data_IF_982563505750
#
_entry.id   IF_982563505750
#
_cell.length_a   1.000
_cell.length_b   1.000
_cell.length_c   1.000
_cell.angle_alpha   90.00
_cell.angle_beta   90.00
_cell.angle_gamma   90.00
#
_symmetry.space_group_name_H-M   'P 1'
#
loop_
_entity.id
_entity.type
_entity.pdbx_description
1 polymer ?
#
# COMPACT_ATOMS: atom_id res chain seq x y z
N UNK A 1 4.32 19.44 -3.99
CA UNK A 1 4.31 18.81 -2.82
C UNK A 1 2.72 18.17 -3.35
N UNK A 2 1.44 18.98 -2.68
CA UNK A 2 0.32 18.29 -3.23
C UNK A 2 0.17 17.55 -4.28
N UNK A 3 0.50 17.61 -4.96
CA UNK A 3 0.39 16.44 -6.25
C UNK A 3 0.72 15.10 -6.68
N UNK A 4 2.12 14.95 -5.55
CA UNK A 4 2.59 13.68 -5.37
C UNK A 4 1.60 13.07 -4.59
N UNK A 5 0.23 13.91 -3.77
CA UNK A 5 -0.20 12.16 -2.69
C UNK A 5 -1.17 12.24 -3.62
N UNK A 6 -2.12 12.95 -4.35
CA UNK A 6 -2.94 12.14 -5.29
C UNK A 6 -2.60 11.81 -6.24
N UNK A 7 -3.51 10.34 -6.76
CA UNK A 7 -3.51 9.79 -7.98
C UNK A 7 -3.51 9.90 -9.19
N UNK A 8 -3.82 11.26 -9.76
CA UNK A 8 -3.94 12.10 -10.59
C UNK A 8 -2.54 12.99 -10.66
N UNK A 9 -2.15 13.72 -9.93
CA UNK A 9 -1.09 14.31 -9.95
C UNK A 9 0.37 13.38 -9.97
N UNK A 10 0.48 11.73 -9.03
CA UNK A 10 1.10 10.78 -9.23
C UNK A 10 1.53 10.20 -10.81
N UNK A 11 0.14 9.92 -11.53
CA UNK A 11 0.22 9.67 -12.64
C UNK A 11 1.03 10.53 -13.85
N UNK A 12 0.34 12.15 -13.89
CA UNK A 12 1.11 13.06 -14.64
C UNK A 12 2.64 12.69 -14.17
N UNK A 13 3.10 13.18 -13.48
CA UNK A 13 4.65 12.67 -12.56
C UNK A 13 5.17 11.74 -12.99
N UNK A 14 4.73 10.75 -13.18
CA UNK A 14 5.44 9.56 -13.47
C UNK A 14 4.96 9.81 -15.35
N UNK A 15 4.36 10.23 -15.49
CA UNK A 15 4.71 10.32 -17.39
C UNK A 15 5.67 11.64 -17.67
N UNK A 16 5.63 12.37 -17.08
CA UNK A 16 6.64 13.62 -17.41
C UNK A 16 8.08 13.58 -17.19
N UNK A 17 8.46 12.33 -16.02
CA UNK A 17 9.74 11.62 -15.76
C UNK A 17 10.04 10.32 -16.21
N UNK A 18 9.29 9.81 -17.27
CA UNK A 18 9.08 8.59 -17.66
C UNK A 18 9.66 7.60 -16.31
N UNK A 19 9.10 8.01 -15.25
CA UNK A 19 8.86 6.54 -14.10
C UNK A 19 7.59 5.37 -14.70
N UNK A 20 7.98 4.19 -14.70
CA UNK A 20 7.07 3.26 -14.96
C UNK A 20 5.92 3.42 -13.91
N UNK A 21 5.11 3.07 -14.71
CA UNK A 21 3.23 3.16 -13.57
C UNK A 21 2.60 2.64 -14.34
N UNK A 22 1.46 1.89 -13.72
CA UNK A 22 0.52 1.96 -14.21
C UNK A 22 -0.38 2.40 -15.80
N UNK A 23 -0.62 2.29 -16.56
CA UNK A 23 -1.74 2.83 -17.56
C UNK A 23 -3.09 3.42 -16.41
N UNK A 24 -3.28 4.87 -16.53
CA UNK A 24 -3.94 5.82 -15.93
C UNK A 24 -4.87 6.36 -16.34
N UNK A 25 -6.62 6.23 -16.18
CA UNK A 25 -7.06 7.16 -17.09
C UNK A 25 -8.59 7.57 -16.00
N UNK A 26 -8.39 9.32 -16.22
CA UNK A 26 -9.06 10.01 -15.44
C UNK A 26 -10.39 10.78 -15.77
N UNK A 27 -11.35 10.25 -16.00
CA UNK A 27 -12.27 10.55 -16.05
C UNK A 27 -12.87 11.91 -15.63
N UNK A 28 -13.47 12.69 -16.46
CA UNK A 28 -14.44 13.95 -16.29
C UNK A 28 -16.14 13.59 -16.21
N UNK A 29 -16.12 13.03 -17.05
CA UNK A 29 -17.46 12.57 -17.27
C UNK A 29 -17.94 11.50 -17.51
N UNK A 30 -19.08 10.79 -17.34
CA UNK A 30 -19.71 9.74 -17.56
C UNK A 30 -19.78 8.96 -18.87
N UNK A 31 -19.55 9.99 -19.80
CA UNK A 31 -19.75 9.74 -21.31
C UNK A 31 -18.26 9.42 -21.69
N UNK A 32 -17.30 9.86 -21.55
CA UNK A 32 -15.88 9.33 -20.91
C UNK A 32 -15.59 8.08 -20.57
N UNK A 33 -16.44 7.62 -19.66
CA UNK A 33 -16.15 5.95 -18.86
C UNK A 33 -16.32 5.46 -20.15
N UNK A 34 -18.14 5.68 -20.79
CA UNK A 34 -18.65 4.79 -21.82
C UNK A 34 -17.68 4.55 -23.05
N UNK A 35 -17.03 5.92 -23.31
CA UNK A 35 -16.33 5.83 -24.21
C UNK A 35 -14.72 4.87 -24.03
N UNK A 36 -14.28 5.14 -23.30
CA UNK A 36 -12.83 4.37 -22.30
C UNK A 36 -13.24 2.56 -22.30
N UNK A 37 -14.40 2.81 -21.69
CA UNK A 37 -14.67 1.13 -21.40
C UNK A 37 -14.68 -0.05 -22.56
N UNK A 38 -14.49 0.36 -23.92
CA UNK A 38 -14.81 -0.39 -25.17
C UNK A 38 -13.21 -0.54 -25.51
N UNK A 39 -12.28 0.51 -24.81
CA UNK A 39 -11.02 0.71 -25.46
C UNK A 39 -9.75 0.16 -24.59
N UNK A 40 -10.28 -0.24 -23.33
CA UNK A 40 -9.13 -0.35 -22.21
C UNK A 40 -8.66 -1.93 -22.09
N UNK A 41 -7.61 -2.83 -21.66
CA UNK A 41 -7.00 -3.61 -21.88
C UNK A 41 -7.65 -4.15 -20.14
N UNK A 42 -8.24 -5.15 -19.69
CA UNK A 42 -8.80 -5.20 -18.86
C UNK A 42 -7.58 -6.81 -18.40
N UNK A 43 -8.11 -7.40 -16.94
CA UNK A 43 -8.72 -6.66 -16.19
C UNK A 43 -8.18 -4.75 -15.68
N UNK A 44 -9.25 -4.49 -15.42
CA UNK A 44 -9.22 -2.82 -14.55
C UNK A 44 -9.01 -2.50 -13.21
N UNK A 45 -9.13 -1.54 -12.64
CA UNK A 45 -9.30 -1.17 -10.85
C UNK A 45 -10.15 0.28 -11.16
N UNK A 46 -10.96 0.65 -10.71
CA UNK A 46 -11.79 1.74 -10.15
C UNK A 46 -10.55 1.80 -8.01
N UNK A 47 -10.78 3.73 -8.83
CA UNK A 47 -10.12 3.91 -7.26
C UNK A 47 -10.77 5.21 -7.28
N UNK A 48 -10.73 5.77 -5.85
CA UNK A 48 -11.00 7.19 -5.71
C UNK A 48 -10.20 8.25 -5.86
N UNK A 49 -9.89 9.34 -6.61
CA UNK A 49 -8.72 10.15 -6.13
C UNK A 49 -8.06 10.60 -5.04
N UNK A 50 -8.95 10.71 -3.76
CA UNK A 50 -8.15 10.33 -2.37
C UNK A 50 -8.78 9.25 -2.23
N UNK A 51 -8.05 8.23 -1.60
CA UNK A 51 -8.37 7.04 -0.48
C UNK A 51 -9.41 7.53 0.21
N UNK A 52 -9.29 8.25 1.10
CA UNK A 52 -10.29 8.55 2.46
C UNK A 52 -11.99 9.00 1.55
N UNK A 53 -11.98 9.06 0.69
CA UNK A 53 -13.82 9.30 0.32
C UNK A 53 -14.20 7.97 0.26
N UNK A 54 -13.70 6.91 0.02
CA UNK A 54 -14.12 5.20 -0.33
C UNK A 54 -14.07 4.86 1.51
N UNK A 55 -14.12 5.57 2.85
CA UNK A 55 -14.02 5.46 3.88
C UNK A 55 -15.64 5.71 4.60
N UNK A 56 -16.40 6.47 3.56
CA UNK A 56 -17.77 6.98 4.02
C UNK A 56 -18.44 5.55 4.38
N UNK A 57 -19.37 5.78 5.47
CA UNK A 57 -20.51 4.24 5.60
C UNK A 57 -21.39 3.71 4.54
N UNK A 58 -21.53 4.33 3.37
CA UNK A 58 -22.37 4.13 1.95
C UNK A 58 -21.53 3.22 1.28
N UNK A 59 -20.78 4.18 0.60
CA UNK A 59 -19.35 3.04 0.07
C UNK A 59 -19.10 2.08 0.61
N UNK A 60 -18.20 2.22 1.92
CA UNK A 60 -17.95 1.07 2.50
C UNK A 60 -18.69 0.06 2.80
N UNK A 61 -20.18 -0.33 2.63
CA UNK A 61 -21.21 -0.80 2.82
C UNK A 61 -21.21 -1.21 1.20
N UNK A 62 -21.51 -0.72 0.86
CA UNK A 62 -21.40 -0.78 -1.02
C UNK A 62 -20.41 -2.12 -1.33
N UNK A 63 -18.88 -1.87 -0.84
CA UNK A 63 -17.72 -2.49 -1.18
C UNK A 63 -17.58 -3.43 -0.49
N UNK A 64 -17.94 -4.21 0.80
CA UNK A 64 -17.96 -4.85 1.51
C UNK A 64 -18.26 -6.25 1.32
N UNK A 65 -17.43 -7.01 0.56
CA UNK A 65 -17.50 -9.06 0.28
C UNK A 65 -18.18 -9.41 1.56
N UNK A 66 -17.31 -9.24 2.66
CA UNK A 66 -17.92 -10.19 3.50
C UNK A 66 -17.34 -9.23 4.87
N UNK A 67 -17.78 -10.05 6.03
CA UNK A 67 -17.11 -9.73 7.57
C UNK A 67 -16.18 -9.67 7.70
N UNK A 68 -14.87 -10.44 7.21
CA UNK A 68 -13.71 -10.25 7.22
C UNK A 68 -12.76 -9.83 6.00
N UNK A 69 -13.53 -9.06 4.90
CA UNK A 69 -12.87 -8.23 4.36
C UNK A 69 -12.24 -6.94 5.16
N UNK A 70 -11.45 -6.56 4.68
CA UNK A 70 -10.75 -4.89 4.76
C UNK A 70 -11.98 -4.23 4.72
N UNK A 71 -11.26 -2.82 4.38
CA UNK A 71 -11.91 -1.65 3.84
C UNK A 71 -11.28 -1.52 2.27
N UNK A 72 -12.42 -2.31 1.36
CA UNK A 72 -11.64 -1.94 0.09
C UNK A 72 -11.53 -0.36 -0.13
N UNK A 73 -10.18 -0.74 -1.18
CA UNK A 73 -9.17 0.49 -1.31
C UNK A 73 -9.85 0.57 -3.16
N UNK A 74 -10.07 -0.24 -4.00
CA UNK A 74 -10.07 -0.52 -4.69
C UNK A 74 -11.51 -1.63 -5.32
N UNK A 75 -11.71 -1.35 -6.72
CA UNK A 75 -12.84 -2.16 -7.22
C UNK A 75 -12.27 -2.77 -8.36
N UNK A 76 -11.72 -3.85 -8.58
CA UNK A 76 -11.68 -4.86 -10.00
C UNK A 76 -12.61 -5.16 -10.54
N UNK A 77 -12.57 -4.69 -11.96
CA UNK A 77 -13.62 -4.78 -13.45
C UNK A 77 -12.81 -5.75 -14.03
N UNK A 78 -13.28 -6.83 -14.74
CA UNK A 78 -12.59 -7.86 -15.65
C UNK A 78 -13.11 -7.60 -16.96
N UNK A 79 -14.02 -7.00 -17.11
CA UNK A 79 -14.82 -6.36 -18.65
C UNK A 79 -15.58 -5.22 -18.00
N UNK A 80 -15.71 -4.15 -19.94
CA UNK A 80 -16.79 -2.95 -19.76
C UNK A 80 -17.98 -3.41 -18.67
N UNK A 81 -18.73 -3.92 -19.34
CA UNK A 81 -19.90 -3.86 -18.63
C UNK A 81 -19.72 -3.91 -17.04
N UNK A 82 -18.95 -4.98 -16.63
CA UNK A 82 -18.52 -5.14 -15.39
C UNK A 82 -17.58 -3.49 -14.52
N UNK A 83 -17.25 -2.68 -15.50
CA UNK A 83 -16.53 -1.73 -15.08
C UNK A 83 -17.66 -0.22 -15.10
N UNK A 84 -18.81 -0.47 -15.94
CA UNK A 84 -19.49 0.65 -16.50
C UNK A 84 -20.51 0.71 -15.45
N UNK A 85 -20.88 -0.70 -14.90
CA UNK A 85 -22.05 -1.11 -14.10
C UNK A 85 -21.71 -0.64 -12.46
N UNK A 86 -20.46 -0.61 -12.19
CA UNK A 86 -19.95 -0.47 -10.86
C UNK A 86 -19.43 0.91 -10.67
N UNK A 87 -18.80 1.67 -12.00
CA UNK A 87 -19.21 3.11 -12.44
C UNK A 87 -20.35 3.78 -11.68
N UNK A 88 -21.39 3.45 -12.63
CA UNK A 88 -23.02 4.03 -12.27
C UNK A 88 -23.35 3.78 -10.70
N UNK A 89 -22.59 2.92 -10.56
CA UNK A 89 -23.08 2.50 -8.48
C UNK A 89 -22.54 3.70 -7.44
N UNK A 90 -21.17 3.50 -7.86
CA UNK A 90 -20.44 4.27 -7.19
C UNK A 90 -20.23 5.86 -7.66
N UNK A 91 -20.76 6.28 -8.81
CA UNK A 91 -20.42 7.58 -8.52
C UNK A 91 -21.36 8.59 -8.38
N UNK A 92 -22.92 8.22 -7.89
CA UNK A 92 -23.84 8.80 -7.16
C UNK A 92 -23.32 9.55 -5.59
N UNK A 93 -22.30 8.72 -5.17
CA UNK A 93 -21.70 9.05 -4.00
C UNK A 93 -20.30 9.78 -3.73
N UNK A 94 -19.56 9.40 -4.94
CA UNK A 94 -17.64 10.59 -5.13
C UNK A 94 -17.93 10.01 -6.51
N UNK A 95 -17.71 10.83 -7.90
CA UNK A 95 -17.88 11.15 -9.25
C UNK A 95 -16.60 10.85 -9.24
N UNK A 96 -15.66 11.14 -8.70
CA UNK A 96 -13.78 11.20 -8.07
C UNK A 96 -13.49 9.97 -8.21
N UNK A 97 -13.23 9.41 -9.77
CA UNK A 97 -12.88 8.07 -9.78
C UNK A 97 -11.89 7.95 -10.88
N UNK A 98 -10.77 7.32 -10.57
CA UNK A 98 -9.88 7.34 -11.48
C UNK A 98 -10.09 5.62 -12.23
N UNK A 99 -10.01 5.16 -13.34
CA UNK A 99 -9.56 4.08 -13.72
C UNK A 99 -8.59 3.27 -14.29
N UNK A 100 -7.93 2.28 -13.24
CA UNK A 100 -6.17 2.18 -14.02
C UNK A 100 -5.82 0.87 -14.01
N UNK A 101 -4.85 0.08 -15.14
CA UNK A 101 -4.80 -1.01 -15.14
C UNK A 101 -4.31 -1.70 -13.92
N UNK A 102 -4.41 -3.12 -13.79
CA UNK A 102 -3.87 -4.14 -13.07
C UNK A 102 -2.45 -4.16 -13.73
N UNK A 103 -1.56 -3.86 -12.42
CA UNK A 103 -0.18 -4.38 -12.41
C UNK A 103 -0.05 -5.83 -12.15
N UNK A 104 -0.37 -7.18 -13.28
CA UNK A 104 0.20 -7.97 -12.98
C UNK A 104 1.01 -9.08 -12.09
N UNK A 105 0.97 -10.31 -11.76
CA UNK A 105 1.85 -11.17 -10.74
C UNK A 105 1.09 -10.68 -9.14
N UNK A 106 1.71 -12.13 -8.49
CA UNK A 106 1.36 -12.09 -7.31
C UNK A 106 1.17 -10.56 -6.00
N UNK A 107 0.87 -10.90 -5.44
CA UNK A 107 1.34 -9.48 -3.68
C UNK A 107 2.40 -9.79 -3.85
N UNK A 108 3.06 -10.87 -3.26
CA UNK A 108 4.52 -10.64 -3.36
C UNK A 108 5.78 -9.68 -4.04
N UNK A 109 5.29 -9.57 -4.94
CA UNK A 109 5.68 -8.43 -6.04
C UNK A 109 5.66 -7.00 -5.90
N UNK A 110 4.55 -6.98 -4.63
CA UNK A 110 4.45 -5.47 -4.14
C UNK A 110 5.92 -5.63 -3.05
N UNK A 111 6.68 -3.78 -3.46
CA UNK A 111 7.26 -3.33 -2.46
C UNK A 111 7.49 -1.84 -2.06
N UNK A 112 8.18 -1.72 -1.06
CA UNK A 112 8.11 -0.23 -0.48
C UNK A 112 8.92 0.10 -0.20
N UNK A 113 9.51 1.53 -0.72
CA UNK A 113 10.60 2.35 0.06
C UNK A 113 9.91 3.40 0.64
N UNK A 114 11.28 3.31 2.29
CA UNK A 114 10.80 4.28 3.15
C UNK A 114 12.38 5.35 3.13
N UNK A 115 11.60 6.71 2.70
CA UNK A 115 13.45 7.43 2.54
C UNK A 115 12.91 8.51 3.60
N UNK A 116 13.96 9.03 3.41
CA UNK A 116 14.56 10.89 3.98
C UNK A 116 15.26 11.69 3.18
N UNK A 117 15.01 12.58 2.71
CA UNK A 117 16.01 13.23 2.21
C UNK A 117 15.96 14.80 2.35
N UNK A 118 17.10 15.33 2.57
CA UNK A 118 17.66 16.57 3.15
C UNK A 118 17.04 17.74 2.32
N UNK A 119 17.39 18.85 2.59
CA UNK A 119 16.98 20.64 2.07
C UNK A 119 17.57 20.37 0.73
N UNK A 120 19.12 19.83 0.70
CA UNK A 120 19.41 19.69 -0.81
C UNK A 120 18.97 18.38 -1.54
N UNK A 121 17.83 17.62 -1.15
CA UNK A 121 17.45 16.49 -1.68
C UNK A 121 18.02 15.66 -2.21
N UNK A 122 19.35 15.05 -0.90
CA UNK A 122 20.19 14.21 -1.33
C UNK A 122 19.62 12.57 -0.01
N UNK A 123 19.31 12.25 -0.26
CA UNK A 123 18.89 10.83 0.46
C UNK A 123 19.61 10.77 1.76
N UNK A 124 19.38 10.84 2.76
CA UNK A 124 19.77 10.88 4.34
C UNK A 124 19.62 9.13 4.93
N UNK A 125 18.05 8.29 4.77
CA UNK A 125 17.49 7.69 4.95
C UNK A 125 16.79 7.14 3.71
N UNK A 126 17.30 5.49 3.55
CA UNK A 126 16.60 4.31 2.66
C UNK A 126 16.35 2.98 2.89
N UNK A 127 15.53 2.54 3.33
CA UNK A 127 14.92 1.23 3.89
C UNK A 127 13.53 0.58 2.52
N UNK A 128 13.99 -0.72 2.22
CA UNK A 128 12.97 -1.43 1.26
C UNK A 128 12.60 -2.64 2.24
N UNK A 129 11.18 -2.51 2.05
CA UNK A 129 10.43 -3.76 2.55
C UNK A 129 9.29 -4.54 1.40
N UNK A 130 9.30 -5.89 1.14
CA UNK A 130 8.45 -6.60 0.35
C UNK A 130 7.50 -6.94 1.47
N UNK A 131 6.24 -6.74 0.38
CA UNK A 131 4.85 -7.10 1.22
C UNK A 131 4.39 -8.78 0.84
N UNK A 132 5.01 -10.18 1.46
CA UNK A 132 4.25 -10.87 1.33
C UNK A 132 3.13 -11.26 1.71
N UNK A 133 2.38 -11.09 2.47
CA UNK A 133 1.12 -10.92 2.79
C UNK A 133 0.27 -8.93 2.63
N UNK A 134 -1.35 -9.32 2.22
CA UNK A 134 -1.89 -7.95 2.40
C UNK A 134 -3.28 -8.72 2.70
N UNK A 135 -4.41 -7.58 3.02
CA UNK A 135 -5.28 -8.05 3.51
C UNK A 135 -6.28 -6.34 2.59
N UNK A 136 -7.70 -6.50 2.01
CA UNK A 136 -7.70 -7.85 1.07
C UNK A 136 -6.66 -8.36 0.22
N UNK A 137 -6.49 -9.25 -0.50
CA UNK A 137 -5.66 -10.18 -1.46
C UNK A 137 -5.69 -8.96 -2.76
N UNK A 138 -4.76 -9.02 -3.30
CA UNK A 138 -4.67 -8.10 -4.41
C UNK A 138 -4.10 -6.86 -4.00
N UNK A 139 -5.26 -6.01 -3.39
CA UNK A 139 -5.20 -4.38 -3.64
C UNK A 139 -4.94 -4.03 -1.92
N UNK A 140 -4.99 -4.47 -0.91
CA UNK A 140 -4.87 -4.44 0.36
C UNK A 140 -3.96 -4.00 1.17
N UNK A 141 -3.61 -3.70 2.18
CA UNK A 141 -2.27 -2.84 3.09
C UNK A 141 -1.87 -4.54 3.36
N UNK A 142 -0.59 -4.63 4.27
CA UNK A 142 0.53 -5.22 4.42
C UNK A 142 -0.64 -5.78 5.28
N UNK A 143 0.02 -6.95 6.26
CA UNK A 143 -0.24 -7.90 7.09
C UNK A 143 1.12 -8.58 7.57
N UNK A 144 1.71 -8.70 6.71
CA UNK A 144 3.42 -9.17 6.35
C UNK A 144 4.36 -8.70 5.56
N UNK A 145 5.16 -7.95 6.01
CA UNK A 145 6.33 -7.87 5.38
C UNK A 145 7.92 -7.74 5.62
N UNK A 146 8.82 -8.28 4.87
CA UNK A 146 9.92 -8.55 5.17
C UNK A 146 11.21 -7.50 4.42
N UNK A 147 12.23 -6.83 5.25
CA UNK A 147 13.23 -6.41 4.98
C UNK A 147 14.17 -6.88 3.62
N UNK A 148 14.17 -6.57 2.85
CA UNK A 148 15.43 -6.69 1.56
C UNK A 148 15.85 -5.63 0.91
N UNK A 149 16.95 -5.89 0.36
CA UNK A 149 17.78 -5.21 -0.53
C UNK A 149 17.39 -5.59 -2.06
N UNK A 150 17.42 -4.30 -3.22
CA UNK A 150 17.21 -4.99 -4.35
C UNK A 150 17.54 -3.28 -4.92
N UNK A 151 19.11 -3.50 -5.74
CA UNK A 151 19.13 -1.98 -6.44
C UNK A 151 18.07 -1.24 -7.52
N UNK A 152 17.86 -2.12 -8.47
CA UNK A 152 16.93 -1.72 -9.26
C UNK A 152 15.64 -0.87 -8.49
N UNK A 153 14.88 -1.48 -7.47
CA UNK A 153 14.21 -0.77 -6.35
C UNK A 153 14.73 0.58 -5.90
N UNK A 154 15.87 0.23 -5.27
CA UNK A 154 16.00 2.06 -5.15
C UNK A 154 16.94 3.07 -6.52
N UNK A 155 17.25 2.12 -7.01
CA UNK A 155 17.49 2.99 -8.54
C UNK A 155 16.39 3.73 -8.75
N UNK A 156 14.84 3.36 -9.27
CA UNK A 156 13.91 3.61 -9.60
C UNK A 156 13.44 4.70 -8.81
N UNK A 157 13.20 4.37 -7.90
CA UNK A 157 12.97 5.44 -6.44
C UNK A 157 13.81 6.65 -6.52
N UNK A 158 14.95 6.61 -6.24
CA UNK A 158 16.19 7.87 -6.46
C UNK A 158 15.37 8.69 -7.92
N UNK A 159 15.53 8.21 -8.26
CA UNK A 159 15.35 8.58 -10.14
C UNK A 159 14.30 9.73 -9.91
N UNK A 160 13.11 8.97 -9.08
CA UNK A 160 11.59 9.58 -9.27
C UNK A 160 12.05 11.03 -7.84
N UNK A 161 12.58 10.55 -7.00
CA UNK A 161 12.80 11.58 -5.60
C UNK A 161 13.43 12.83 -6.42
N UNK A 162 14.85 12.33 -7.08
CA UNK A 162 15.30 13.20 -8.00
C UNK A 162 14.96 14.54 -8.60
N UNK A 163 14.20 13.84 -9.21
CA UNK A 163 13.44 14.04 -10.84
C UNK A 163 12.11 15.43 -10.24
N UNK A 164 12.26 15.43 -8.83
CA UNK A 164 11.01 16.05 -8.24
C UNK A 164 11.31 16.83 -7.23
N UNK A 165 12.48 16.96 -7.19
CA UNK A 165 13.36 17.50 -6.29
C UNK A 165 13.15 17.20 -4.89
N UNK A 166 12.77 16.01 -4.29
CA UNK A 166 11.91 15.99 -3.06
C UNK A 166 12.70 16.05 -2.12
N UNK A 167 11.87 16.69 -0.86
CA UNK A 167 12.36 17.05 0.75
C UNK A 167 11.51 16.68 1.81
N UNK A 168 12.48 15.97 2.38
CA UNK A 168 11.61 15.24 3.87
C UNK A 168 11.50 13.78 3.13
N UNK A 169 10.49 13.12 4.42
CA UNK A 169 10.52 12.16 4.60
C UNK A 169 9.19 11.54 3.62
N UNK A 170 9.17 10.17 3.04
CA UNK A 170 8.37 9.34 2.82
C UNK A 170 8.25 8.11 2.61
N UNK A 171 6.96 7.62 1.52
CA UNK A 171 7.38 6.15 1.43
C UNK A 171 6.41 5.90 -0.11
N UNK A 172 6.96 5.30 -0.85
CA UNK A 172 6.87 4.83 -2.23
C UNK A 172 6.65 3.62 -2.16
N UNK A 173 5.53 3.33 -2.79
CA UNK A 173 4.70 1.63 -3.02
C UNK A 173 5.34 1.31 -4.50
N UNK A 174 5.90 0.21 -5.13
CA UNK A 174 5.98 -0.02 -6.74
C UNK A 174 5.70 -1.89 -6.34
N UNK A 175 5.13 -2.12 -7.45
CA UNK A 175 4.65 -3.34 -7.91
C UNK A 175 5.83 -3.90 -9.27
N UNK A 176 6.40 -5.10 -8.74
CA UNK A 176 7.45 -5.76 -9.94
C UNK A 176 6.35 -6.24 -11.28
N UNK A 177 6.36 -5.55 -11.99
CA UNK A 177 5.73 -6.07 -13.45
C UNK A 177 5.91 -7.41 -13.66
N UNK A 178 4.95 -8.64 -14.27
CA UNK A 178 5.51 -9.43 -14.25
C UNK A 178 5.96 -9.87 -15.60
N UNK A 179 5.25 -9.39 -16.32
CA UNK A 179 5.45 -9.32 -17.61
C UNK A 179 6.73 -8.49 -18.52
N UNK A 180 7.55 -7.29 -17.57
CA UNK A 180 9.03 -6.66 -18.12
C UNK A 180 9.78 -6.63 -17.20
N UNK A 181 9.32 -7.29 -15.96
CA UNK A 181 10.12 -7.28 -14.89
C UNK A 181 10.44 -5.80 -14.01
N UNK A 182 10.02 -4.51 -14.61
CA UNK A 182 10.09 -3.89 -13.76
C UNK A 182 9.33 -2.97 -12.91
N UNK A 183 9.72 -2.33 -11.88
CA UNK A 183 9.33 -1.58 -10.43
C UNK A 183 7.99 -0.44 -11.56
N UNK A 184 6.90 -0.82 -11.08
CA UNK A 184 5.99 0.19 -11.20
C UNK A 184 5.48 0.84 -10.21
N UNK A 185 5.68 2.33 -10.31
CA UNK A 185 4.92 2.92 -8.87
C UNK A 185 3.43 2.94 -9.22
N UNK A 186 3.25 2.79 -7.50
CA UNK A 186 1.60 2.40 -7.02
C UNK A 186 1.33 3.14 -6.38
N UNK A 187 1.82 3.66 -5.72
CA UNK A 187 1.72 5.03 -4.94
C UNK A 187 3.15 5.76 -4.25
N UNK A 188 2.95 7.29 -4.27
CA UNK A 188 3.57 7.80 -3.26
C UNK A 188 2.98 8.31 -1.92
N UNK A 189 3.19 7.52 -0.63
CA UNK A 189 2.79 8.80 0.51
C UNK A 189 3.94 9.61 1.00
N UNK A 190 3.58 10.79 0.90
CA UNK A 190 4.30 11.82 1.59
C UNK A 190 4.02 11.89 3.08
N UNK A 191 4.13 11.12 3.70
CA UNK A 191 4.28 11.14 5.09
C UNK A 191 4.61 9.40 5.71
N UNK A 192 5.01 9.16 6.77
CA UNK A 192 5.39 7.89 7.36
C UNK A 192 4.19 6.95 7.01
N UNK A 193 4.51 5.60 6.72
CA UNK A 193 4.33 4.39 6.18
C UNK A 193 3.41 3.97 7.59
N UNK A 194 2.80 3.29 7.53
CA UNK A 194 2.08 2.08 8.57
C UNK A 194 3.25 1.38 9.43
N UNK A 195 4.64 0.75 8.55
CA UNK A 195 5.46 0.05 9.72
C UNK A 195 6.64 0.43 8.59
N UNK A 196 7.09 2.05 8.72
CA UNK A 196 7.87 2.62 8.71
C UNK A 196 9.01 2.43 9.60
N UNK A 197 8.82 2.03 11.00
CA UNK A 197 9.22 1.70 12.14
C UNK A 197 9.89 0.27 11.98
N UNK A 198 9.60 -0.79 11.31
CA UNK A 198 10.60 -1.49 10.71
C UNK A 198 12.04 -1.11 10.42
N UNK A 199 12.02 -0.02 9.49
CA UNK A 199 13.47 0.74 8.92
C UNK A 199 14.31 0.92 10.75
N UNK A 200 13.84 1.68 11.39
CA UNK A 200 14.44 1.53 12.36
C UNK A 200 14.75 0.40 13.23
N UNK A 201 14.16 -0.87 13.29
CA UNK A 201 14.93 -2.27 13.38
C UNK A 201 15.21 -2.55 12.71
N UNK A 202 15.74 -2.13 11.93
CA UNK A 202 16.93 -2.69 10.72
C UNK A 202 18.01 -1.81 10.47
N UNK A 203 18.05 -1.24 11.59
CA UNK A 203 19.28 -0.13 11.50
C UNK A 203 19.10 1.48 10.89
N UNK A 204 17.76 1.49 10.51
CA UNK A 204 17.84 2.75 10.02
C UNK A 204 16.40 3.76 10.41
N UNK A 205 17.37 4.53 11.60
CA UNK A 205 16.53 5.36 12.09
C UNK A 205 16.17 6.81 11.44
N UNK A 206 15.06 6.76 10.30
CA UNK A 206 14.86 7.79 9.80
C UNK A 206 14.35 8.71 10.74
N UNK A 207 13.10 8.58 11.76
CA UNK A 207 13.13 9.50 12.96
C UNK A 207 14.14 10.59 13.25
N UNK A 208 15.01 9.99 13.85
CA UNK A 208 16.21 10.61 14.53
C UNK A 208 17.23 11.96 13.41
N UNK A 209 17.20 10.52 12.17
CA UNK A 209 17.78 11.69 11.06
C UNK A 209 17.15 12.54 10.57
N UNK A 210 15.23 12.54 10.74
CA UNK A 210 14.86 13.66 10.16
C UNK A 210 14.41 14.95 11.42
N UNK A 211 15.18 14.37 12.85
CA UNK A 211 14.92 15.27 13.69
C UNK A 211 15.98 16.06 13.41
N UNK A 212 17.60 15.82 13.24
CA UNK A 212 18.75 16.11 12.93
C UNK A 212 19.06 17.05 12.09
N UNK A 213 18.28 16.50 10.97
CA UNK A 213 18.51 17.71 9.25
C UNK A 213 17.72 18.51 9.98
N UNK A 214 16.52 18.92 10.71
CA UNK A 214 15.44 19.59 10.98
C UNK A 214 16.43 20.75 12.03
N UNK A 215 17.16 20.23 12.70
CA UNK A 215 18.11 21.14 13.56
C UNK A 215 19.39 21.45 13.19
N UNK A 216 19.87 20.86 11.96
CA UNK A 216 20.42 21.52 11.19
C UNK A 216 21.77 20.57 12.00
N UNK A 217 21.75 19.30 12.88
CA UNK A 217 22.92 18.63 13.61
C UNK A 217 23.19 18.07 12.26
N UNK A 218 24.97 17.70 12.76
CA UNK A 218 25.39 16.49 11.82
C UNK A 218 24.57 15.08 11.54
N UNK A 219 24.22 14.45 10.40
CA UNK A 219 23.41 13.69 9.97
C UNK A 219 24.72 12.64 9.19
N UNK A 220 24.80 11.41 9.41
CA UNK A 220 25.42 10.54 8.49
C UNK A 220 24.40 9.29 7.82
N UNK A 221 24.16 9.67 6.46
CA UNK A 221 23.51 8.61 5.94
C UNK A 221 23.45 7.24 5.83
N UNK A 222 22.31 6.60 6.67
CA UNK A 222 22.14 5.51 6.62
C UNK A 222 21.29 4.63 5.27
N UNK A 223 22.11 4.39 4.65
CA UNK A 223 21.25 3.47 4.02
C UNK A 223 21.56 2.24 3.84
N UNK A 224 22.61 1.46 5.07
CA UNK A 224 22.34 0.04 4.92
C UNK A 224 21.86 -0.85 5.80
N UNK A 225 21.24 -1.41 5.71
CA UNK A 225 20.13 -2.41 7.03
C UNK A 225 20.12 -3.65 6.80
N UNK A 226 19.85 -4.18 7.67
CA UNK A 226 19.46 -5.71 8.04
C UNK A 226 18.74 -6.42 7.57
N UNK A 227 18.96 -7.28 6.82
CA UNK A 227 17.49 -8.11 5.77
C UNK A 227 16.65 -8.98 6.50
N UNK A 228 15.89 -9.51 6.22
CA UNK A 228 15.19 -10.45 6.54
C UNK A 228 14.72 -10.15 7.83
N UNK A 229 14.07 -9.11 8.18
CA UNK A 229 13.56 -8.52 9.69
C UNK A 229 12.56 -8.22 8.91
N UNK A 230 11.14 -8.67 9.90
CA UNK A 230 9.81 -9.35 9.63
C UNK A 230 9.27 -8.00 10.61
N UNK A 231 8.54 -7.30 9.50
CA UNK A 231 7.02 -6.64 10.81
C UNK A 231 5.82 -7.41 10.21
N UNK A 232 5.12 -7.54 11.10
CA UNK A 232 3.72 -8.72 11.21
C UNK A 232 2.70 -7.51 12.25
N UNK A 233 1.63 -7.49 11.60
CA UNK A 233 0.16 -7.06 11.58
C UNK A 233 -0.67 -8.67 12.17
N UNK A 234 -0.31 -9.10 13.58
CA UNK A 234 -0.97 -10.72 13.89
C UNK A 234 -2.01 -11.09 13.69
N UNK A 235 -2.94 -9.83 13.96
CA UNK A 235 -4.48 -10.08 13.54
C UNK A 235 -4.52 -9.99 12.22
N UNK A 236 -4.28 -9.17 11.32
CA UNK A 236 -4.70 -9.14 10.11
C UNK A 236 -4.19 -10.10 9.47
N UNK A 237 -2.61 -10.72 9.53
CA UNK A 237 -1.82 -12.16 9.22
C UNK A 237 -2.85 -13.03 9.45
N UNK A 238 -3.32 -13.49 10.23
CA UNK A 238 -4.32 -14.57 10.21
C UNK A 238 -5.41 -14.68 9.52
N UNK A 239 -6.10 -13.88 9.46
CA UNK A 239 -7.22 -13.17 8.78
C UNK A 239 -6.34 -13.37 7.26
N UNK A 240 -5.51 -12.82 6.58
CA UNK A 240 -4.81 -12.83 5.41
C UNK A 240 -4.38 -14.41 4.53
N UNK A 241 -3.86 -15.26 6.07
CA UNK A 241 -3.22 -16.39 6.35
C UNK A 241 -4.82 -16.85 5.16
N UNK A 242 -5.85 -17.23 5.96
CA UNK A 242 -7.33 -17.96 6.29
C UNK A 242 -8.11 -17.26 4.30
N UNK A 243 -7.46 -16.26 3.81
CA UNK A 243 -7.94 -15.86 2.42
C UNK A 243 -6.75 -16.78 1.68
N UNK A 244 -5.75 -16.17 1.93
CA UNK A 244 -4.65 -17.02 0.90
C UNK A 244 -4.88 -18.39 0.98
N UNK A 245 -5.21 -19.31 1.98
CA UNK A 245 -5.76 -20.93 2.09
C UNK A 245 -6.45 -20.85 1.34
N UNK A 246 -7.43 -20.51 1.98
CA UNK A 246 -8.70 -20.67 0.72
C UNK A 246 -8.64 -20.59 -1.16
N UNK A 247 -7.91 -19.69 -1.04
CA UNK A 247 -7.43 -19.50 -2.79
C UNK A 247 -6.16 -20.32 -3.38
N UNK A 248 -5.93 -21.29 -2.23
CA UNK A 248 -4.79 -22.44 -2.38
C UNK A 248 -3.54 -21.59 -2.45
N UNK A 249 -3.35 -20.52 -2.23
CA UNK A 249 -2.01 -19.79 -2.38
C UNK A 249 -0.87 -19.72 -1.06
N UNK A 250 -1.82 -20.52 -0.12
CA UNK A 250 -0.56 -20.76 0.76
C UNK A 250 -1.20 -21.67 2.48
N UNK A 251 -0.36 -22.87 2.43
CA UNK A 251 -0.30 -24.02 3.14
C UNK A 251 -0.17 -23.37 4.84
N UNK A 252 -0.63 -24.56 5.39
CA UNK A 252 -0.39 -23.39 6.80
C UNK A 252 1.26 -23.71 7.28
N UNK A 253 1.73 -25.17 7.13
CA UNK A 253 3.33 -25.11 7.15
C UNK A 253 3.97 -24.07 6.35
N UNK A 254 3.78 -23.91 5.20
CA UNK A 254 4.65 -22.48 4.89
C UNK A 254 4.25 -20.98 5.67
N UNK A 255 3.13 -20.69 6.18
CA UNK A 255 2.59 -19.52 7.01
C UNK A 255 3.15 -19.69 8.19
N UNK A 256 3.32 -21.17 9.05
CA UNK A 256 4.33 -20.98 10.32
C UNK A 256 5.71 -21.18 10.01
N UNK A 257 6.35 -21.08 8.94
CA UNK A 257 7.49 -21.27 8.49
C UNK A 257 7.98 -19.69 8.52
N UNK A 258 7.02 -18.71 7.71
CA UNK A 258 7.50 -17.36 7.45
C UNK A 258 7.51 -17.22 8.73
N UNK A 259 6.99 -17.38 9.78
CA UNK A 259 6.77 -16.79 11.12
C UNK A 259 8.28 -17.23 11.50
N UNK A 260 9.67 -17.44 10.98
CA UNK A 260 10.68 -17.84 11.89
C UNK A 260 11.40 -16.32 11.73
N UNK A 261 12.53 -16.51 12.79
CA UNK A 261 13.54 -14.87 12.55
C UNK A 261 12.96 -13.96 13.31
N UNK A 262 13.76 -12.69 13.43
CA UNK A 262 13.67 -11.85 13.77
C UNK A 262 11.92 -10.95 13.44
N UNK A 263 11.55 -10.28 14.48
CA UNK A 263 10.18 -9.68 14.24
C UNK A 263 10.26 -7.89 15.09
N UNK A 264 9.43 -7.52 14.11
CA UNK A 264 9.03 -6.27 14.54
C UNK A 264 7.40 -6.27 15.03
N UNK A 265 6.63 -6.75 15.28
CA UNK A 265 5.13 -6.78 15.58
C UNK A 265 4.07 -5.12 15.49
N UNK A 266 3.35 -4.99 14.88
CA UNK A 266 2.80 -3.90 14.75
C UNK A 266 2.52 -3.18 15.73
N UNK A 267 1.98 -3.93 16.81
CA UNK A 267 0.79 -3.49 18.29
C UNK A 267 1.44 -3.98 19.34
N UNK A 268 1.87 -5.61 19.12
CA UNK A 268 1.83 -5.93 20.60
C UNK A 268 3.40 -5.90 20.71
N UNK A 269 3.53 -5.12 22.26
CA UNK A 269 5.21 -5.20 22.32
C UNK A 269 5.24 -6.53 24.18
N UNK A 270 5.63 -7.05 24.29
CA UNK A 270 6.38 -7.61 25.80
C UNK A 270 6.48 -6.61 26.85
N UNK A 271 7.20 -5.44 26.33
CA UNK A 271 7.50 -4.56 27.76
C UNK A 271 6.10 -3.64 27.81
N UNK A 272 5.56 -3.35 26.95
CA UNK A 272 4.16 -2.70 26.97
C UNK A 272 3.03 -3.48 26.24
N UNK A 273 2.26 -4.12 27.08
CA UNK A 273 1.18 -5.41 26.46
C UNK A 273 -0.39 -4.42 26.60
N UNK A 274 -0.18 -3.72 27.60
CA UNK A 274 -1.54 -2.77 27.81
C UNK A 274 -2.21 -3.02 26.13
N UNK A 275 -1.47 -1.98 25.33
CA UNK A 275 -2.41 -1.37 24.14
C UNK A 275 -2.56 -2.75 23.49
N UNK A 276 -1.68 -4.07 23.66
CA UNK A 276 -2.34 -5.09 22.36
C UNK A 276 -3.04 -5.81 22.99
N UNK A 277 -3.81 -5.85 24.11
CA UNK A 277 -4.78 -6.32 24.87
C UNK A 277 -5.86 -5.44 24.65
N UNK A 278 -5.99 -4.27 24.52
CA UNK A 278 -7.16 -3.32 24.59
C UNK A 278 -7.75 -3.53 22.90
N UNK A 279 -6.56 -3.23 22.34
CA UNK A 279 -7.25 -3.87 20.59
C UNK A 279 -7.32 -4.79 20.44
N UNK A 280 -7.17 -5.72 20.48
CA UNK A 280 -7.57 -7.25 20.72
C UNK A 280 -9.11 -7.14 21.10
N UNK A 281 -9.44 -6.83 21.87
CA UNK A 281 -10.64 -6.94 23.17
C UNK A 281 -11.29 -5.56 21.84
N UNK A 282 -11.44 -4.57 21.61
CA UNK A 282 -11.74 -3.41 20.82
C UNK A 282 -11.62 -4.31 19.38
N UNK A 283 -11.25 -5.29 18.74
CA UNK A 283 -11.64 -5.77 17.65
C UNK A 283 -12.68 -7.11 17.69
N UNK A 284 -12.63 -7.45 18.89
CA UNK A 284 -13.18 -8.43 19.39
C UNK A 284 -14.97 -8.26 19.42
N UNK A 285 -15.09 -6.69 20.31
CA UNK A 285 -16.16 -6.03 20.13
C UNK A 285 -17.08 -5.52 18.40
N UNK A 286 -15.96 -5.17 18.05
CA UNK A 286 -16.51 -5.37 16.60
C UNK A 286 -16.98 -6.29 16.12
N UNK A 287 -16.60 -7.15 16.33
CA UNK A 287 -16.83 -8.72 14.79
C UNK A 287 -17.77 -8.86 16.15
N UNK A 288 -18.26 -9.01 16.99
CA UNK A 288 -19.68 -9.44 17.86
C UNK A 288 -20.85 -8.46 17.43
N UNK A 289 -20.60 -6.97 17.27
CA UNK A 289 -21.34 -6.06 16.59
C UNK A 289 -21.94 -6.43 15.24
N UNK A 290 -21.00 -6.64 14.82
CA UNK A 290 -21.43 -6.82 13.52
C UNK A 290 -21.96 -8.63 13.04
N UNK A 291 -21.88 -9.63 13.71
CA UNK A 291 -22.38 -10.59 13.83
C UNK A 291 -23.79 -10.47 14.18
N UNK A 292 -23.95 -9.63 15.16
CA UNK A 292 -25.46 -9.80 15.69
C UNK A 292 -26.75 -8.54 14.73
N UNK A 293 -25.32 -7.38 14.04
CA UNK A 293 -26.45 -6.90 13.10
C UNK A 293 -26.68 -7.33 11.73
N UNK A 294 -26.58 -8.58 11.60
CA UNK A 294 -26.69 -9.47 10.41
C UNK A 294 -28.15 -10.60 10.59
N UNK A 295 -28.61 -10.60 12.26
CA UNK A 295 -29.33 -11.26 12.38
C UNK A 295 -30.71 -10.50 12.96
N UNK A 296 -30.29 -9.16 13.04
CA UNK A 296 -31.42 -8.33 13.93
C UNK A 296 -32.24 -7.33 12.37
#
# INVERSE_FOLDING_TARGET
MKELATKDGLASIACAHRIPAPATFIPHTAAEVESAARQLTYPVILKPVEGASWHRPEIASLLRENLLSGRAKVVQCSHADALLQMYRKLAPYDARIIIQEVIPGPDENLSYISFYLNRQSQPLALFAGRKLRVIPIGFGSASYVRSFYDPALEEVALRLLRSVKYQGLGGLEFKRDARDGQYKLVEFNVRFGMWDGLAVRCGIDTPYIAYCDALGLPVEPQRRYREGVIWIDWQRDVRAFRMYRRRGQLTLRRWLQSLRGEKMWAIYDREDWKPGIAFSYHLLKLFLRRLFARYG
#
